data_IF_495546143113
#
_entry.id   IF_495546143113
#
_cell.length_a   1.000
_cell.length_b   1.000
_cell.length_c   1.000
_cell.angle_alpha   90.00
_cell.angle_beta   90.00
_cell.angle_gamma   90.00
#
_symmetry.space_group_name_H-M   'P 1'
#
loop_
_entity.id
_entity.type
_entity.pdbx_description
1 polymer ?
#
# COMPACT_ATOMS: atom_id res chain seq x y z
N UNK A 1 -12.14 17.25 10.77
CA UNK A 1 -13.11 16.22 10.67
C UNK A 1 -12.90 15.75 10.02
N UNK A 2 -13.61 14.27 10.29
CA UNK A 2 -13.87 13.04 9.56
C UNK A 2 -14.33 12.97 7.70
N UNK A 3 -14.13 12.42 7.43
CA UNK A 3 -14.36 12.20 5.45
C UNK A 3 -15.02 11.41 5.56
N UNK A 4 -16.37 10.80 5.71
CA UNK A 4 -17.30 9.39 5.17
C UNK A 4 -17.85 9.81 3.60
N UNK A 5 -16.72 8.84 2.86
CA UNK A 5 -17.59 8.86 1.22
C UNK A 5 -18.07 7.75 1.06
N UNK A 6 -19.22 6.99 0.51
CA UNK A 6 -20.12 5.60 -0.10
C UNK A 6 -20.57 6.45 -1.61
N UNK A 7 -19.72 5.80 -2.41
CA UNK A 7 -20.09 5.84 -3.95
C UNK A 7 -20.98 4.29 -4.22
N UNK A 8 -22.22 4.56 -4.41
CA UNK A 8 -23.40 3.57 -4.63
C UNK A 8 -23.53 3.17 -6.02
N UNK A 9 -22.79 4.44 -7.09
CA UNK A 9 -22.74 3.98 -8.67
C UNK A 9 -21.85 2.24 -9.05
N UNK A 10 -22.57 1.46 -9.63
CA UNK A 10 -21.98 0.64 -10.16
C UNK A 10 -21.85 0.55 -11.44
N UNK A 11 -21.46 1.62 -12.27
CA UNK A 11 -20.88 1.51 -14.28
C UNK A 11 -19.97 2.49 -14.25
N UNK A 12 -18.87 2.27 -15.06
CA UNK A 12 -18.09 3.46 -15.17
C UNK A 12 -16.68 3.14 -13.74
N UNK A 13 -15.89 4.39 -14.30
CA UNK A 13 -14.67 4.84 -12.70
C UNK A 13 -15.39 6.15 -12.77
N UNK A 14 -15.63 5.81 -11.07
CA UNK A 14 -15.49 7.28 -10.13
C UNK A 14 -14.17 7.99 -10.39
N UNK A 15 -14.44 9.25 -11.06
CA UNK A 15 -12.90 10.43 -10.55
C UNK A 15 -13.48 10.91 -9.70
N UNK A 16 -12.45 11.21 -9.08
CA UNK A 16 -12.28 11.78 -7.72
C UNK A 16 -11.16 12.73 -8.10
N UNK A 17 -11.05 13.98 -8.11
CA UNK A 17 -9.78 15.22 -8.19
C UNK A 17 -9.55 15.02 -6.58
N UNK A 18 -9.54 14.99 -5.65
CA UNK A 18 -9.49 15.37 -4.12
C UNK A 18 -10.54 15.10 -2.79
N UNK A 19 -9.89 14.26 -2.30
CA UNK A 19 -10.17 14.29 -0.48
C UNK A 19 -9.20 14.35 0.26
N UNK A 20 -9.45 15.57 1.12
CA UNK A 20 -8.70 16.60 1.99
C UNK A 20 -8.89 16.01 3.62
N UNK A 21 -8.84 15.96 4.64
CA UNK A 21 -8.83 16.19 5.94
C UNK A 21 -7.65 16.14 6.75
N UNK A 22 -7.44 17.66 7.63
CA UNK A 22 -6.74 17.97 8.06
C UNK A 22 -6.66 17.04 9.36
N UNK A 23 -7.74 17.33 9.90
CA UNK A 23 -7.66 16.86 11.83
C UNK A 23 -8.90 15.48 11.56
N UNK A 24 -8.94 14.76 10.96
CA UNK A 24 -9.49 13.41 11.09
C UNK A 24 -9.57 12.37 9.22
N UNK A 25 -9.92 11.36 9.86
CA UNK A 25 -9.65 9.83 9.28
C UNK A 25 -10.51 10.18 8.01
N UNK A 26 -9.93 9.15 6.91
CA UNK A 26 -10.93 9.55 5.61
C UNK A 26 -10.93 7.61 5.69
N UNK A 27 -12.44 7.54 5.09
CA UNK A 27 -13.19 6.56 5.08
C UNK A 27 -13.98 6.77 3.71
N UNK A 28 -13.48 5.70 2.56
CA UNK A 28 -14.22 6.04 1.35
C UNK A 28 -14.41 4.05 1.25
N UNK A 29 -15.61 4.26 0.38
CA UNK A 29 -16.17 3.28 -0.12
C UNK A 29 -16.96 3.70 -1.23
N UNK A 30 -16.55 2.86 -2.05
CA UNK A 30 -16.98 2.47 -3.83
C UNK A 30 -17.72 1.24 -4.56
N UNK A 31 -18.34 1.19 -4.85
CA UNK A 31 -19.08 0.32 -5.78
C UNK A 31 -18.92 -0.13 -7.25
N UNK A 32 -17.41 0.62 -7.13
CA UNK A 32 -16.95 0.47 -8.96
C UNK A 32 -15.42 1.30 -8.61
N UNK A 33 -14.64 0.81 -9.63
CA UNK A 33 -13.12 1.32 -9.89
C UNK A 33 -13.96 2.23 -9.76
N UNK A 34 -12.39 3.55 -9.25
CA UNK A 34 -12.22 4.64 -8.97
C UNK A 34 -10.86 4.83 -8.95
N UNK A 35 -10.62 6.20 -9.59
CA UNK A 35 -9.58 6.70 -9.59
C UNK A 35 -9.79 8.01 -8.74
N UNK A 36 -8.52 8.22 -8.08
CA UNK A 36 -8.28 9.72 -6.60
C UNK A 36 -7.24 10.13 -7.34
N UNK A 37 -6.96 11.61 -7.92
CA UNK A 37 -5.84 12.30 -7.59
C UNK A 37 -5.59 12.22 -6.71
N UNK A 38 -6.11 12.92 -5.45
CA UNK A 38 -5.29 12.78 -4.29
C UNK A 38 -6.35 12.96 -3.10
N UNK A 39 -6.08 12.19 -2.41
CA UNK A 39 -6.42 11.54 -1.18
C UNK A 39 -5.29 11.87 0.06
N UNK A 40 -6.19 12.66 1.06
CA UNK A 40 -4.80 13.49 1.95
C UNK A 40 -5.41 13.67 3.62
N UNK A 41 -5.35 12.58 4.36
CA UNK A 41 -5.88 12.73 5.73
C UNK A 41 -4.42 12.89 6.66
N UNK A 42 -4.00 14.62 6.97
CA UNK A 42 -2.74 14.99 7.12
C UNK A 42 -2.33 14.30 8.99
N UNK A 43 -3.33 14.36 9.69
CA UNK A 43 -3.22 13.85 10.78
C UNK A 43 -4.40 12.59 11.34
N UNK A 44 -4.61 11.55 10.39
CA UNK A 44 -5.53 11.13 10.38
C UNK A 44 -5.35 9.77 9.12
N UNK A 45 -5.73 8.84 9.57
CA UNK A 45 -5.96 7.25 8.64
C UNK A 45 -6.78 7.28 7.11
N UNK A 46 -6.11 6.32 6.52
CA UNK A 46 -7.41 6.38 5.09
C UNK A 46 -7.60 5.14 5.43
N UNK A 47 -8.78 4.59 4.96
CA UNK A 47 -9.47 3.29 4.91
C UNK A 47 -10.09 3.31 3.78
N UNK A 48 -9.78 2.39 2.52
CA UNK A 48 -10.59 2.77 1.44
C UNK A 48 -11.24 1.00 0.92
N UNK A 49 -12.01 0.83 0.71
CA UNK A 49 -12.87 -0.05 0.16
C UNK A 49 -13.64 0.24 -1.56
N UNK A 50 -13.18 -0.39 -2.16
CA UNK A 50 -13.38 0.00 -3.99
C UNK A 50 -13.71 -1.70 -4.41
N UNK A 51 -14.85 -1.90 -5.17
CA UNK A 51 -15.54 -2.84 -5.77
C UNK A 51 -14.97 -2.33 -7.10
N UNK A 52 -13.85 -2.93 -7.65
CA UNK A 52 -13.13 -2.87 -8.92
C UNK A 52 -11.56 -2.34 -8.73
N UNK A 53 -11.19 -2.09 -9.90
CA UNK A 53 -9.67 -1.42 -9.52
C UNK A 53 -9.73 0.10 -9.50
N UNK A 54 -8.61 0.16 -8.47
CA UNK A 54 -8.31 1.33 -7.22
C UNK A 54 -6.84 2.10 -8.10
N UNK A 55 -7.43 3.32 -7.96
CA UNK A 55 -5.84 4.12 -8.55
C UNK A 55 -5.96 5.31 -7.91
N UNK A 56 -4.54 5.60 -7.29
CA UNK A 56 -4.53 6.99 -6.18
C UNK A 56 -2.69 7.52 -6.77
N UNK A 57 -3.15 9.02 -6.65
CA UNK A 57 -1.83 9.64 -7.57
C UNK A 57 -1.09 10.26 -6.87
N UNK A 58 -1.78 10.93 -5.60
CA UNK A 58 -1.09 11.74 -4.16
C UNK A 58 -1.84 10.86 -3.35
N UNK A 59 -1.32 10.28 -2.66
CA UNK A 59 -1.80 9.24 -1.38
C UNK A 59 -1.02 10.13 -0.34
N UNK A 60 -1.55 10.24 0.91
CA UNK A 60 -0.77 10.70 2.49
C UNK A 60 -2.34 10.57 3.26
N UNK A 61 -1.29 9.94 4.19
CA UNK A 61 -1.62 9.95 5.58
C UNK A 61 -0.70 9.93 6.92
N UNK A 62 -1.19 10.74 7.91
CA UNK A 62 -0.06 11.23 8.82
C UNK A 62 0.04 9.91 10.31
N UNK A 63 -1.39 8.82 9.84
CA UNK A 63 -1.19 7.75 10.57
C UNK A 63 -0.82 6.34 8.97
N UNK A 64 -1.63 5.57 9.21
CA UNK A 64 -2.08 4.35 8.67
C UNK A 64 -2.66 4.32 7.32
N UNK A 65 -2.78 3.46 6.38
CA UNK A 65 -3.42 3.48 5.55
C UNK A 65 -3.81 1.89 5.53
N UNK A 66 -5.56 1.80 5.00
CA UNK A 66 -5.89 0.45 4.75
C UNK A 66 -6.49 0.73 3.48
N UNK A 67 -6.45 -0.29 3.01
CA UNK A 67 -7.05 -0.41 1.14
C UNK A 67 -7.17 -1.51 0.71
N UNK A 68 -8.81 -1.92 0.20
CA UNK A 68 -9.29 -3.21 -0.04
C UNK A 68 -9.92 -2.46 -1.41
N UNK A 69 -9.51 -3.31 -2.45
CA UNK A 69 -9.91 -3.97 -3.86
C UNK A 69 -10.17 -4.73 -4.08
N UNK A 70 -11.43 -5.47 -5.16
CA UNK A 70 -11.38 -6.89 -5.86
C UNK A 70 -10.72 -6.49 -6.81
N UNK A 71 -10.44 -5.52 -7.29
CA UNK A 71 -9.33 -5.08 -8.79
C UNK A 71 -8.39 -4.76 -8.46
N UNK A 72 -7.15 -4.01 -9.25
CA UNK A 72 -5.96 -3.93 -9.04
C UNK A 72 -5.63 -2.65 -7.99
N UNK A 73 -4.77 -2.26 -7.64
CA UNK A 73 -4.42 -1.32 -6.99
C UNK A 73 -3.20 -0.86 -7.53
N UNK A 74 -3.20 0.72 -7.68
CA UNK A 74 -1.98 1.16 -7.95
C UNK A 74 -1.99 2.70 -7.54
N UNK A 75 -0.79 2.73 -6.62
CA UNK A 75 -0.70 3.81 -5.70
C UNK A 75 0.76 4.63 -6.05
N UNK A 76 0.96 6.14 -5.85
CA UNK A 76 1.72 6.97 -6.22
C UNK A 76 1.74 7.82 -4.41
N UNK A 77 2.53 7.49 -4.43
CA UNK A 77 2.80 8.46 -2.87
C UNK A 77 4.10 9.69 -2.98
N UNK A 78 4.01 10.73 -2.47
CA UNK A 78 5.56 11.74 -2.09
C UNK A 78 5.29 11.84 -0.49
N UNK A 79 6.55 11.43 -0.20
CA UNK A 79 6.52 11.08 1.38
C UNK A 79 6.84 10.04 1.73
N UNK A 80 6.74 9.79 3.20
CA UNK A 80 6.64 8.36 4.12
C UNK A 80 5.03 7.66 3.56
N UNK A 81 5.15 6.41 3.40
CA UNK A 81 3.60 6.06 3.61
C UNK A 81 3.39 4.90 5.27
N UNK A 82 2.83 4.92 5.55
CA UNK A 82 2.40 3.67 6.80
C UNK A 82 1.65 3.21 6.46
N UNK A 83 1.44 1.71 6.07
CA UNK A 83 0.70 0.86 5.47
C UNK A 83 0.22 -0.31 6.91
N UNK A 84 -1.19 -0.83 6.63
CA UNK A 84 -1.66 -1.36 7.69
C UNK A 84 -1.78 -2.59 6.48
N UNK A 85 -3.26 -2.97 5.99
CA UNK A 85 -3.49 -3.94 5.10
C UNK A 85 -3.56 -3.42 3.91
N UNK A 86 -3.16 -4.10 2.29
CA UNK A 86 -3.70 -3.61 1.22
C UNK A 86 -3.61 -4.93 0.78
N UNK A 87 -5.13 -5.39 0.35
CA UNK A 87 -5.43 -6.13 -0.76
C UNK A 87 -6.23 -5.96 -1.71
N UNK A 88 -5.74 -7.03 -2.88
CA UNK A 88 -5.86 -6.63 -4.33
C UNK A 88 -6.57 -8.30 -4.67
N UNK A 89 -7.93 -8.13 -4.88
CA UNK A 89 -8.33 -9.31 -5.01
C UNK A 89 -9.48 -9.69 -3.83
N UNK A 90 -9.42 -11.58 -4.03
CA UNK A 90 -10.01 -12.07 -3.03
C UNK A 90 -9.40 -13.80 -3.46
N UNK A 91 -9.12 -14.40 -1.84
CA UNK A 91 -8.38 -15.31 -1.73
C UNK A 91 -8.75 -16.57 -2.82
N UNK A 92 -8.32 -17.08 -3.96
CA UNK A 92 -8.53 -17.35 -5.22
C UNK A 92 -8.81 -16.76 -6.74
N UNK A 93 -8.77 -15.00 -6.46
CA UNK A 93 -8.59 -14.14 -7.43
C UNK A 93 -8.30 -12.89 -7.21
N UNK A 94 -6.82 -13.27 -6.87
CA UNK A 94 -6.15 -12.27 -6.51
C UNK A 94 -5.60 -11.23 -7.24
N UNK A 95 -5.30 -9.88 -7.71
CA UNK A 95 -5.14 -8.60 -8.14
C UNK A 95 -3.86 -8.26 -7.96
N UNK A 96 -3.04 -7.47 -9.00
CA UNK A 96 -1.86 -7.22 -9.22
C UNK A 96 -1.87 -5.68 -8.02
N UNK A 97 -0.72 -5.69 -7.24
CA UNK A 97 -0.43 -4.78 -6.35
C UNK A 97 0.72 -3.74 -6.86
N UNK A 98 0.74 -2.57 -7.00
CA UNK A 98 1.97 -1.63 -7.59
C UNK A 98 1.72 -0.04 -6.21
N UNK A 99 2.92 -0.11 -5.83
CA UNK A 99 2.88 0.90 -5.25
C UNK A 99 4.45 1.63 -5.39
N UNK A 100 4.19 3.13 -5.43
CA UNK A 100 5.82 3.67 -5.82
C UNK A 100 5.70 4.31 -4.67
N UNK A 101 6.42 5.05 -4.01
CA UNK A 101 6.78 5.89 -2.67
C UNK A 101 8.07 6.53 -3.57
N UNK A 102 8.22 8.84 -3.83
CA UNK A 102 8.63 8.90 -3.99
C UNK A 102 8.93 9.73 -2.88
N UNK A 103 10.61 10.52 -2.30
CA UNK A 103 11.22 10.88 -1.61
C UNK A 103 10.44 10.28 0.21
N UNK A 104 10.50 8.93 0.03
CA UNK A 104 10.07 8.78 1.13
C UNK A 104 10.50 7.26 1.74
N UNK A 105 9.85 6.45 2.65
CA UNK A 105 9.65 5.10 3.18
C UNK A 105 8.11 4.50 2.98
N UNK A 106 8.08 3.35 2.68
CA UNK A 106 7.32 2.03 3.26
C UNK A 106 7.63 1.65 3.99
N UNK A 107 6.56 2.34 4.87
CA UNK A 107 6.32 1.29 7.12
C UNK A 107 5.72 0.60 6.87
N UNK A 108 5.36 -0.23 7.77
CA UNK A 108 4.83 -1.11 8.43
C UNK A 108 4.25 -0.37 9.84
N UNK A 109 2.66 -0.16 9.62
CA UNK A 109 2.01 0.02 10.76
C UNK A 109 1.48 -0.47 11.74
N UNK A 110 1.02 -2.45 11.14
CA UNK A 110 0.75 -3.26 12.22
C UNK A 110 1.42 -3.25 13.38
N UNK A 111 0.81 -3.69 14.61
CA UNK A 111 1.44 -3.75 15.83
C UNK A 111 1.78 -5.31 15.57
N UNK A 112 2.83 -6.32 17.26
CA UNK A 112 3.09 -7.28 16.75
C UNK A 112 1.86 -8.18 17.97
N UNK A 113 1.18 -7.39 18.13
CA UNK A 113 -0.01 -8.24 18.85
C UNK A 113 -1.19 -8.58 17.62
N UNK A 114 -0.86 -7.69 16.31
CA UNK A 114 -2.37 -8.32 16.04
C UNK A 114 -2.00 -9.80 15.42
N UNK A 115 -3.47 -10.46 14.79
CA UNK A 115 -3.15 -11.62 14.99
C UNK A 115 -3.31 -12.03 13.20
N UNK A 116 -3.20 -11.26 12.39
CA UNK A 116 -2.64 -10.94 10.87
C UNK A 116 -1.63 -9.48 10.87
N UNK A 117 -0.46 -10.44 10.75
CA UNK A 117 0.74 -9.60 10.54
C UNK A 117 0.98 -9.03 8.80
N UNK A 118 -0.15 -9.39 7.85
CA UNK A 118 0.30 -9.30 6.19
C UNK A 118 0.19 -8.05 6.04
N UNK A 119 1.17 -7.14 5.77
CA UNK A 119 0.90 -5.42 5.06
C UNK A 119 0.26 -5.62 3.50
N UNK A 120 0.66 -6.80 2.73
CA UNK A 120 0.34 -6.94 1.03
C UNK A 120 -0.41 -8.13 0.93
N UNK A 121 -1.38 -8.19 0.50
CA UNK A 121 -1.96 -9.28 -0.15
C UNK A 121 -2.44 -9.47 -1.73
N UNK A 122 -1.64 -9.41 -2.88
CA UNK A 122 -2.35 -9.52 -4.05
C UNK A 122 -1.77 -10.99 -4.95
N UNK A 123 -1.94 -10.70 -6.60
CA UNK A 123 -1.28 -11.82 -7.66
C UNK A 123 -0.04 -11.18 -7.65
N UNK A 124 0.64 -10.47 -8.26
CA UNK A 124 1.82 -9.85 -8.47
C UNK A 124 1.91 -8.51 -7.56
N UNK A 125 2.77 -8.04 -6.76
CA UNK A 125 3.00 -7.30 -6.04
C UNK A 125 4.47 -6.37 -6.86
N UNK A 126 4.18 -5.39 -6.68
CA UNK A 126 5.40 -4.49 -7.29
C UNK A 126 5.87 -3.36 -6.38
N UNK A 127 6.62 -3.31 -5.60
CA UNK A 127 7.15 -2.17 -4.76
C UNK A 127 8.22 -1.31 -5.24
N UNK A 128 7.94 0.12 -4.86
CA UNK A 128 9.53 0.76 -5.71
C UNK A 128 9.53 2.14 -4.09
N UNK A 129 10.23 2.69 -3.86
CA UNK A 129 11.25 3.10 -2.50
C UNK A 129 12.25 3.87 -3.12
N UNK A 130 11.49 5.08 -3.55
CA UNK A 130 12.80 6.72 -4.01
C UNK A 130 13.17 7.38 -3.10
N UNK A 131 14.85 7.55 -2.82
CA UNK A 131 15.34 8.17 -2.07
C UNK A 131 15.17 9.94 -2.45
N UNK A 132 14.74 10.86 -1.83
CA UNK A 132 15.01 11.95 -1.68
C UNK A 132 15.50 13.00 -1.08
N UNK A 133 15.71 14.46 -0.94
CA UNK A 133 16.42 15.04 -0.12
C UNK A 133 16.23 14.90 1.03
N UNK A 134 15.47 14.30 1.84
CA UNK A 134 15.10 14.05 3.16
C UNK A 134 16.45 12.82 3.48
N UNK A 135 17.03 13.32 4.86
CA UNK A 135 18.16 12.13 4.81
C UNK A 135 17.08 10.71 5.53
N UNK A 136 17.35 9.38 5.30
CA UNK A 136 16.83 8.20 5.59
C UNK A 136 15.83 7.87 4.76
N UNK A 137 15.65 8.10 3.43
CA UNK A 137 14.62 8.27 2.40
C UNK A 137 14.90 6.84 1.42
N UNK A 138 13.94 6.19 0.71
CA UNK A 138 13.82 5.33 0.30
C UNK A 138 14.60 4.18 0.90
N UNK A 139 13.31 3.66 1.94
CA UNK A 139 13.65 2.18 2.48
C UNK A 139 12.15 1.64 2.11
N UNK A 140 12.53 -0.15 2.35
CA UNK A 140 10.65 -0.39 2.66
C UNK A 140 10.62 -1.34 3.88
N UNK A 141 10.34 -1.04 4.82
CA UNK A 141 10.39 -1.68 6.09
C UNK A 141 11.85 -0.90 7.12
N UNK A 142 11.28 -1.55 7.87
CA UNK A 142 12.74 -1.05 9.11
C UNK A 142 13.18 -2.56 9.80
N UNK A 143 14.22 -3.14 10.10
CA UNK A 143 14.79 -3.99 10.93
C UNK A 143 13.74 -4.46 11.80
N UNK A 144 13.31 -3.58 12.81
CA UNK A 144 12.53 -3.63 13.84
C UNK A 144 10.69 -4.26 13.20
N UNK A 145 9.97 -3.53 12.12
CA UNK A 145 9.08 -3.67 11.08
C UNK A 145 9.18 -3.77 9.90
N UNK A 146 9.31 -5.48 9.60
CA UNK A 146 9.41 -5.63 8.33
C UNK A 146 8.48 -5.40 7.43
N UNK A 147 8.04 -4.79 5.99
CA UNK A 147 7.00 -4.78 4.88
C UNK A 147 6.53 -6.76 5.13
N UNK A 148 5.66 -7.22 5.60
CA UNK A 148 5.05 -8.63 5.04
C UNK A 148 4.30 -8.53 3.71
N UNK A 149 4.80 -9.30 2.45
CA UNK A 149 4.15 -9.58 1.53
C UNK A 149 3.67 -10.74 0.99
N UNK A 150 1.84 -10.90 0.61
CA UNK A 150 2.07 -12.37 0.24
C UNK A 150 2.07 -12.26 -1.17
N UNK A 151 2.75 -13.01 -2.59
CA UNK A 151 1.95 -12.39 -3.72
C UNK A 151 2.08 -13.89 -3.87
N UNK A 152 1.10 -14.41 -4.52
CA UNK A 152 0.28 -15.27 -5.29
C UNK A 152 1.06 -16.14 -6.84
N UNK A 153 1.88 -14.66 -7.28
CA UNK A 153 2.22 -14.91 -8.27
C UNK A 153 4.06 -14.64 -8.01
N UNK A 154 4.41 -13.08 -8.46
CA UNK A 154 5.57 -12.29 -8.51
C UNK A 154 5.78 -11.46 -7.75
N UNK A 155 6.93 -10.89 -6.75
CA UNK A 155 6.99 -10.26 -5.54
C UNK A 155 8.31 -9.40 -6.87
N UNK A 156 8.31 -8.23 -6.61
CA UNK A 156 9.55 -7.16 -7.39
C UNK A 156 9.55 -5.80 -6.59
N UNK A 157 10.64 -6.25 -5.93
CA UNK A 157 11.23 -5.13 -4.63
C UNK A 157 12.33 -3.96 -5.17
N UNK A 158 11.82 -2.95 -5.25
CA UNK A 158 13.49 -1.78 -5.53
C UNK A 158 13.32 -0.73 -4.44
N UNK A 159 14.10 -0.53 -3.76
CA UNK A 159 14.64 0.47 -2.93
C UNK A 159 16.04 1.06 -3.45
N UNK A 160 15.87 2.68 -3.03
CA UNK A 160 16.98 3.25 -3.33
C UNK A 160 18.06 2.90 -2.14
N UNK A 161 17.75 2.35 -0.75
CA UNK A 161 18.40 2.29 0.45
C UNK A 161 18.08 0.98 0.92
N UNK A 162 17.76 0.42 1.36
CA UNK A 162 17.17 -0.85 2.56
C UNK A 162 15.86 -1.43 2.17
N UNK A 163 16.20 -2.70 2.25
CA UNK A 163 14.69 -3.58 2.28
C UNK A 163 14.44 -4.50 3.31
N UNK A 164 13.34 -4.38 4.06
CA UNK A 164 13.10 -5.44 5.08
C UNK A 164 11.97 -6.13 5.10
N UNK A 165 11.84 -7.24 4.35
CA UNK A 165 10.64 -7.56 3.83
C UNK A 165 10.84 -9.02 4.85
N UNK A 166 9.15 -9.22 4.50
CA UNK A 166 9.04 -10.68 5.35
C UNK A 166 7.79 -11.31 4.56
N UNK A 167 8.26 -12.64 3.46
CA UNK A 167 7.28 -13.35 2.75
C UNK A 167 7.23 -14.69 3.39
N UNK A 168 5.66 -14.64 3.72
CA UNK A 168 5.17 -15.82 4.80
C UNK A 168 4.80 -17.11 3.63
N UNK A 169 4.86 -17.29 2.72
CA UNK A 169 4.48 -18.19 1.48
C UNK A 169 5.55 -18.33 0.60
N UNK A 170 5.81 -19.61 -0.08
CA UNK A 170 6.76 -19.43 -1.26
C UNK A 170 6.27 -18.07 -2.49
N UNK A 171 6.90 -17.61 -2.51
CA UNK A 171 7.15 -16.52 -3.15
C UNK A 171 8.05 -16.51 -4.20
N UNK A 172 7.94 -16.15 -5.28
CA UNK A 172 8.79 -15.62 -6.38
C UNK A 172 9.26 -14.88 -6.62
N UNK A 173 10.69 -14.48 -5.95
CA UNK A 173 11.25 -13.36 -6.08
C UNK A 173 11.49 -12.46 -7.41
N UNK A 174 10.83 -11.99 -8.25
CA UNK A 174 10.56 -11.31 -9.99
C UNK A 174 12.27 -10.57 -9.60
N UNK A 175 12.11 -9.33 -8.97
CA UNK A 175 13.15 -8.46 -8.90
C UNK A 175 13.63 -8.10 -7.39
N UNK A 176 14.63 -7.96 -7.13
CA UNK A 176 15.27 -7.33 -5.84
C UNK A 176 16.43 -6.21 -6.18
N UNK A 177 16.29 -5.06 -5.53
CA UNK A 177 17.49 -3.97 -6.13
C UNK A 177 17.42 -3.06 -4.86
N UNK A 178 18.59 -3.07 -3.61
CA UNK A 178 18.44 -2.26 -2.62
C UNK A 178 20.14 -2.09 -2.78
N UNK A 179 20.45 -1.17 -2.29
CA UNK A 179 21.73 -0.76 -1.47
C UNK A 179 22.00 -2.12 -0.22
N UNK A 180 20.82 -2.43 0.45
CA UNK A 180 20.99 -4.10 1.51
C UNK A 180 19.47 -4.28 1.37
N UNK A 181 19.55 -5.37 1.84
CA UNK A 181 18.29 -6.16 1.65
C UNK A 181 18.79 -7.70 3.08
N UNK A 182 17.19 -7.11 3.64
CA UNK A 182 17.69 -8.37 4.97
C UNK A 182 16.11 -9.29 5.02
N UNK A 183 15.83 -9.94 4.34
CA UNK A 183 14.58 -11.21 3.73
C UNK A 183 14.72 -12.06 4.61
N UNK A 184 13.30 -12.07 4.81
CA UNK A 184 12.56 -13.00 5.48
C UNK A 184 11.53 -14.42 5.13
N UNK A 185 11.99 -15.31 5.04
CA UNK A 185 10.85 -16.68 3.75
C UNK A 185 10.55 -17.62 4.88
N UNK A 186 9.40 -17.73 4.75
CA UNK A 186 8.62 -19.22 5.37
C UNK A 186 8.39 -20.40 4.71
N UNK A 187 8.96 -20.35 3.50
CA UNK A 187 8.94 -21.08 2.52
C UNK A 187 9.26 -22.46 3.01
N UNK A 188 8.56 -23.46 2.28
CA UNK A 188 9.78 -24.62 2.50
C UNK A 188 10.31 -25.32 0.88
#
# INVERSE_FOLDING_TARGET
GNINLHDIGTEGILPITEMSSTNGDISFRAERSTAIETIKAENGSITSRVNGDYSMNNLKAGKMVNIYATGKITGNVDGNLTIGHVEAGSVGDRKDITLTINNGNLLSGLESTEADQTNLRGQNITLTAKAGAAEGSGNLGTAEKRITAEADGKLSVTASKSIYLHAPKNTVMSELNAEYADLLFDGK
#
